data_IF_179998494955
#
_entry.id   IF_179998494955
#
_cell.length_a   1.000
_cell.length_b   1.000
_cell.length_c   1.000
_cell.angle_alpha   90.00
_cell.angle_beta   90.00
_cell.angle_gamma   90.00
#
_symmetry.space_group_name_H-M   'P 1'
#
loop_
_entity.id
_entity.type
_entity.pdbx_description
1 polymer ?
#
# COMPACT_ATOMS: atom_id res chain seq x y z
N UNK A 1 -18.75 5.78 -13.59
CA UNK A 1 -17.30 4.36 -13.71
C UNK A 1 -16.36 5.34 -13.74
N UNK A 2 -15.11 5.39 -13.10
CA UNK A 2 -14.50 6.71 -13.65
C UNK A 2 -12.81 6.32 -12.66
N UNK A 3 -12.62 5.29 -13.16
CA UNK A 3 -10.82 4.91 -13.49
C UNK A 3 -10.50 5.15 -14.76
N UNK A 4 -11.59 5.70 -15.39
CA UNK A 4 -11.20 5.87 -16.81
C UNK A 4 -10.22 7.00 -17.09
N UNK A 5 -8.92 6.67 -16.88
CA UNK A 5 -7.42 6.93 -17.78
C UNK A 5 -6.33 7.05 -17.94
N UNK A 6 -6.57 7.94 -16.37
CA UNK A 6 -5.28 8.08 -15.41
C UNK A 6 -4.95 7.41 -14.16
N UNK A 7 -5.27 6.50 -13.96
CA UNK A 7 -5.12 5.39 -12.75
C UNK A 7 -4.49 3.76 -13.25
N UNK A 8 -5.13 3.64 -14.16
CA UNK A 8 -4.63 2.54 -15.20
C UNK A 8 -3.38 2.00 -15.48
N UNK A 9 -2.18 3.20 -16.22
CA UNK A 9 -0.96 3.04 -16.56
C UNK A 9 -0.50 2.93 -15.06
N UNK A 10 -0.43 3.25 -13.81
CA UNK A 10 0.29 3.03 -12.91
C UNK A 10 -0.36 1.98 -11.88
N UNK A 11 -1.25 0.99 -12.08
CA UNK A 11 -2.00 0.19 -11.57
C UNK A 11 -1.18 -1.13 -12.75
N UNK A 12 -1.46 -0.85 -13.91
CA UNK A 12 -0.34 -1.89 -14.72
C UNK A 12 0.91 -1.99 -14.65
N UNK A 13 1.59 -1.05 -14.45
CA UNK A 13 2.96 -0.54 -13.92
C UNK A 13 3.35 -1.35 -13.04
N UNK A 14 2.76 -1.66 -11.71
CA UNK A 14 2.59 -2.26 -10.53
C UNK A 14 2.26 -4.24 -10.81
N UNK A 15 1.43 -4.24 -11.84
CA UNK A 15 1.25 -5.49 -12.33
C UNK A 15 2.82 -5.83 -12.60
N UNK A 16 3.13 -5.08 -14.03
CA UNK A 16 4.23 -5.47 -14.64
C UNK A 16 5.50 -5.91 -13.97
N UNK A 17 6.16 -5.42 -13.00
CA UNK A 17 6.46 -5.62 -12.00
C UNK A 17 6.74 -6.36 -10.92
N UNK A 18 5.54 -6.83 -10.41
CA UNK A 18 4.85 -8.09 -9.62
C UNK A 18 5.61 -7.05 -8.30
N UNK A 19 5.01 -6.06 -8.39
CA UNK A 19 4.57 -5.25 -6.88
C UNK A 19 3.26 -5.88 -6.35
N UNK A 20 3.69 -6.20 -4.45
CA UNK A 20 2.66 -6.71 -3.76
C UNK A 20 1.68 -5.61 -3.34
N UNK A 21 2.43 -4.07 -3.56
CA UNK A 21 0.97 -3.02 -3.11
C UNK A 21 1.16 -1.51 -3.98
N UNK A 22 0.51 -1.35 -4.29
CA UNK A 22 0.22 -0.13 -4.70
C UNK A 22 -0.31 1.55 -3.82
N UNK A 23 0.67 2.10 -3.35
CA UNK A 23 0.43 3.07 -2.10
C UNK A 23 0.49 4.27 -3.22
N UNK A 24 -0.87 5.14 -2.60
CA UNK A 24 -1.27 6.21 -3.21
C UNK A 24 -2.29 6.83 -2.40
N UNK A 25 -2.57 8.47 -1.91
CA UNK A 25 -3.03 8.91 -1.53
C UNK A 25 -4.64 9.51 -2.28
N UNK A 26 -4.80 8.97 -3.78
CA UNK A 26 -5.42 9.69 -4.41
C UNK A 26 -7.03 8.66 -4.19
N UNK A 27 -7.51 9.26 -3.12
CA UNK A 27 -9.13 8.44 -2.64
C UNK A 27 -9.43 8.83 -3.61
N UNK A 28 -10.06 10.16 -4.81
CA UNK A 28 -10.94 9.75 -5.54
C UNK A 28 -11.26 8.91 -6.88
N UNK A 29 -9.68 8.26 -6.83
CA UNK A 29 -9.73 7.51 -8.26
C UNK A 29 -9.76 5.59 -7.58
N UNK A 30 -8.83 5.82 -6.56
CA UNK A 30 -8.43 4.29 -6.17
C UNK A 30 -9.12 4.34 -4.74
N UNK A 31 -9.73 5.13 -4.28
CA UNK A 31 -10.43 5.14 -3.20
C UNK A 31 -11.90 3.61 -2.54
N UNK A 32 -12.09 3.63 -3.92
CA UNK A 32 -13.43 2.26 -4.08
C UNK A 32 -12.07 1.14 -3.95
N UNK A 33 -10.57 0.78 -4.36
CA UNK A 33 -10.24 -0.39 -4.06
C UNK A 33 -8.97 -0.66 -3.30
N UNK A 34 -9.07 0.54 -2.28
CA UNK A 34 -8.50 0.47 -1.14
C UNK A 34 -8.84 -0.81 0.07
N UNK A 35 -8.00 -1.57 0.55
CA UNK A 35 -7.99 -2.82 1.14
C UNK A 35 -8.18 -3.96 0.34
N UNK A 36 -8.55 -4.00 -1.16
CA UNK A 36 -8.78 -4.93 -2.09
C UNK A 36 -7.17 -5.57 -3.27
N UNK A 37 -7.15 -6.38 -3.21
CA UNK A 37 -6.27 -6.97 -3.91
C UNK A 37 -6.99 -7.08 -5.19
N UNK A 38 -5.81 -6.63 -6.35
CA UNK A 38 -6.07 -6.88 -7.71
C UNK A 38 -5.15 -7.37 -8.62
N UNK A 39 -5.00 -8.24 -8.99
CA UNK A 39 -4.19 -9.28 -9.79
C UNK A 39 -2.55 -9.20 -8.70
N UNK A 40 -3.08 -9.99 -7.48
CA UNK A 40 -2.01 -9.22 -6.31
C UNK A 40 -1.66 -8.48 -5.80
N UNK A 41 -2.27 -7.30 -5.99
CA UNK A 41 -1.57 -5.91 -5.57
C UNK A 41 -2.38 -5.69 -4.58
N UNK A 42 -2.16 -5.62 -3.43
CA UNK A 42 -3.04 -4.69 -2.33
C UNK A 42 -3.27 -3.28 -2.34
N UNK A 43 -3.89 -2.20 -2.85
CA UNK A 43 -4.13 -1.16 -2.44
C UNK A 43 -4.26 -0.18 -1.23
N UNK A 44 -3.17 0.68 -0.94
CA UNK A 44 -3.18 1.21 0.46
C UNK A 44 -3.08 2.54 0.10
N UNK A 45 -3.62 3.55 1.41
CA UNK A 45 -3.07 4.84 1.78
C UNK A 45 -1.69 4.47 1.98
N UNK A 46 -0.48 5.78 1.95
CA UNK A 46 0.50 5.34 2.91
C UNK A 46 0.33 5.29 4.09
N UNK A 47 -0.28 6.18 4.98
CA UNK A 47 -0.53 5.81 5.99
C UNK A 47 -0.59 4.68 6.91
N UNK A 48 -1.38 3.76 6.16
CA UNK A 48 -1.74 2.91 6.71
C UNK A 48 -0.66 1.85 6.36
N UNK A 49 -0.25 1.76 5.53
CA UNK A 49 0.99 0.91 5.35
C UNK A 49 2.03 1.15 5.99
N UNK A 50 2.32 2.44 6.03
CA UNK A 50 3.46 2.91 7.24
C UNK A 50 3.35 2.43 8.81
N UNK A 51 2.13 2.82 9.01
CA UNK A 51 1.61 2.43 9.88
C UNK A 51 1.70 1.09 10.86
N UNK A 52 1.32 0.37 9.68
CA UNK A 52 1.21 -1.36 9.84
C UNK A 52 3.21 -1.36 9.79
N UNK A 53 3.78 -0.96 9.09
CA UNK A 53 5.13 -1.51 9.19
C UNK A 53 5.75 -1.01 10.70
N UNK A 54 5.26 0.03 11.15
CA UNK A 54 6.21 0.72 12.46
C UNK A 54 5.67 -0.57 13.53
N UNK A 55 4.52 -0.76 13.37
CA UNK A 55 3.71 -1.81 14.56
C UNK A 55 4.93 -3.19 14.18
N UNK A 56 5.06 -3.67 13.32
CA UNK A 56 5.92 -5.03 13.10
C UNK A 56 7.27 -4.02 13.81
N UNK A 57 7.84 -3.34 13.19
CA UNK A 57 9.28 -2.66 14.25
C UNK A 57 8.99 -2.96 14.70
N UNK A 58 7.69 -2.37 16.34
CA UNK A 58 8.12 -2.20 17.87
C UNK A 58 7.85 -3.85 18.03
N UNK A 59 7.03 -4.94 17.24
CA UNK A 59 7.08 -5.99 17.60
C UNK A 59 8.35 -6.50 17.47
N UNK A 60 9.58 -6.52 16.36
CA UNK A 60 10.49 -6.93 16.42
C UNK A 60 11.53 -6.51 16.84
N UNK A 61 10.73 -5.54 17.78
CA UNK A 61 12.14 -5.04 19.35
C UNK A 61 12.07 -6.14 20.19
N UNK A 62 13.12 -7.01 20.42
CA UNK A 62 13.62 -7.39 21.49
C UNK A 62 12.98 -6.57 22.81
N UNK A 63 12.39 -7.45 23.76
CA UNK A 63 11.89 -6.59 25.45
C UNK A 63 13.24 -6.65 26.30
N UNK A 64 13.92 -5.02 26.27
CA UNK A 64 14.92 -4.91 26.86
C UNK A 64 16.17 -3.98 26.15
N UNK A 65 15.79 -3.79 24.82
CA UNK A 65 17.05 -2.83 24.46
C UNK A 65 17.35 -1.54 24.87
N UNK A 66 17.48 -0.76 25.70
CA UNK A 66 17.69 0.41 25.78
C UNK A 66 17.81 1.32 24.88
N UNK A 67 17.68 2.79 24.72
CA UNK A 67 17.84 3.37 23.95
C UNK A 67 19.28 3.88 23.69
N UNK A 68 19.38 4.00 22.48
CA UNK A 68 21.04 4.94 22.30
C UNK A 68 20.75 6.42 22.48
#
# INVERSE_FOLDING_TARGET
>A
MEMADKGWPVLLAAIGVGATHLLTGNFRHFGPYYGKTIEGILGLPPGEYLSSRTERFDVQKEPGTPPI
#
